data_IF_184936120792
#
_entry.id   IF_184936120792
#
_cell.length_a   1.000
_cell.length_b   1.000
_cell.length_c   1.000
_cell.angle_alpha   90.00
_cell.angle_beta   90.00
_cell.angle_gamma   90.00
#
_symmetry.space_group_name_H-M   'P 1'
#
loop_
_entity.id
_entity.type
_entity.pdbx_description
1 polymer ?
#
# COMPACT_ATOMS: atom_id res chain seq x y z
N UNK A 1 5.54 -18.00 10.72
CA UNK A 1 6.12 -18.78 9.03
C UNK A 1 6.28 -17.16 8.25
N UNK A 2 4.70 -17.87 8.15
CA UNK A 2 4.51 -15.90 7.06
C UNK A 2 4.90 -15.14 7.10
N UNK A 3 3.88 -14.64 8.76
CA UNK A 3 4.33 -13.34 8.93
C UNK A 3 5.11 -12.72 9.37
N UNK A 4 6.56 -13.49 9.62
CA UNK A 4 7.92 -13.22 9.56
C UNK A 4 8.32 -13.24 8.60
N UNK A 5 8.42 -13.86 7.30
CA UNK A 5 8.99 -14.02 6.30
C UNK A 5 8.12 -12.27 5.49
N UNK A 6 7.04 -12.33 5.68
CA UNK A 6 6.73 -10.83 4.61
C UNK A 6 7.19 -9.84 5.59
N UNK A 7 6.91 -9.62 6.86
CA UNK A 7 6.73 -8.54 7.36
C UNK A 7 8.62 -7.92 8.43
N UNK A 8 8.89 -9.61 8.64
CA UNK A 8 10.54 -9.31 9.11
C UNK A 8 11.50 -9.22 8.48
N UNK A 9 11.35 -10.00 7.46
CA UNK A 9 12.67 -10.32 6.43
C UNK A 9 13.59 -9.00 5.44
N UNK A 10 12.97 -8.00 6.45
CA UNK A 10 13.80 -6.60 6.05
C UNK A 10 13.12 -5.57 4.67
N UNK A 11 14.08 -5.40 4.20
CA UNK A 11 13.81 -4.27 2.97
C UNK A 11 13.64 -5.13 1.43
N UNK A 12 13.00 -6.29 1.85
CA UNK A 12 12.63 -7.34 0.58
C UNK A 12 11.67 -6.82 -0.22
N UNK A 13 11.10 -6.58 -1.50
CA UNK A 13 10.14 -6.29 -2.63
C UNK A 13 9.21 -7.65 -2.06
N UNK A 14 8.06 -6.86 -1.64
CA UNK A 14 6.58 -7.62 -1.52
C UNK A 14 6.10 -8.05 -3.24
N UNK A 15 5.29 -8.80 -2.95
CA UNK A 15 4.39 -9.42 -4.01
C UNK A 15 3.13 -8.91 -3.83
N UNK A 16 2.58 -8.03 -3.22
CA UNK A 16 1.56 -7.27 -2.26
C UNK A 16 1.81 -5.86 -2.65
N UNK A 17 0.72 -5.17 -2.94
CA UNK A 17 -0.10 -3.85 -2.47
C UNK A 17 -0.94 -3.95 -2.54
N UNK A 18 -1.37 -2.94 -1.30
CA UNK A 18 -3.21 -2.87 -0.84
C UNK A 18 -3.41 -0.79 -0.86
N UNK A 19 -4.94 -0.80 -1.03
CA UNK A 19 -4.74 1.00 -0.84
C UNK A 19 -6.44 1.14 -0.17
N UNK A 20 -6.69 1.72 0.70
CA UNK A 20 -7.87 2.28 1.05
C UNK A 20 -9.20 3.11 0.45
N UNK A 21 -10.07 2.38 0.13
CA UNK A 21 -11.37 3.20 0.06
C UNK A 21 -11.86 4.10 0.37
N UNK A 22 -11.76 4.89 1.13
CA UNK A 22 -12.76 5.77 2.02
C UNK A 22 -14.05 6.33 1.04
N UNK A 23 -14.97 6.43 1.67
CA UNK A 23 -16.15 7.24 0.64
C UNK A 23 -16.19 8.59 1.31
N UNK A 24 -17.09 9.37 1.93
CA UNK A 24 -17.11 10.63 2.67
C UNK A 24 -16.15 10.75 3.77
N UNK A 25 -15.34 11.54 4.02
CA UNK A 25 -14.45 11.25 4.92
C UNK A 25 -13.55 12.82 5.14
N UNK A 26 -13.43 13.30 6.23
CA UNK A 26 -12.89 14.16 6.91
C UNK A 26 -11.57 14.16 7.80
N UNK A 27 -10.51 14.45 7.44
CA UNK A 27 -8.73 14.16 7.84
C UNK A 27 -8.99 15.59 8.68
N UNK A 28 -8.62 14.66 9.78
CA UNK A 28 -8.49 16.28 10.91
C UNK A 28 -6.82 15.86 11.26
N UNK A 29 -6.03 16.13 12.66
CA UNK A 29 -4.93 16.23 12.41
C UNK A 29 -4.29 14.98 13.09
N UNK A 30 -5.12 14.47 14.01
CA UNK A 30 -4.61 13.01 14.54
C UNK A 30 -5.71 11.76 14.29
N UNK A 31 -6.86 11.92 13.62
CA UNK A 31 -7.89 11.44 13.61
C UNK A 31 -8.36 11.03 12.38
N UNK A 32 -9.23 10.80 11.62
CA UNK A 32 -10.11 10.60 10.08
C UNK A 32 -11.63 10.26 10.66
N UNK A 33 -12.33 11.26 10.39
CA UNK A 33 -13.56 11.16 10.49
C UNK A 33 -14.53 10.52 9.40
N UNK A 34 -15.13 9.26 9.49
CA UNK A 34 -15.75 8.75 8.48
C UNK A 34 -17.07 8.89 8.50
N UNK A 35 -17.59 9.76 7.76
CA UNK A 35 -19.10 10.25 7.70
C UNK A 35 -20.09 8.58 7.55
N UNK A 36 -19.50 7.74 6.59
CA UNK A 36 -19.98 6.42 6.74
C UNK A 36 -19.03 5.11 7.47
N UNK A 37 -19.69 4.27 8.28
CA UNK A 37 -19.23 3.47 9.29
C UNK A 37 -18.16 2.13 8.55
N UNK A 38 -18.23 2.23 7.05
CA UNK A 38 -17.69 1.41 5.75
C UNK A 38 -16.48 2.66 4.86
N UNK A 39 -15.74 0.96 4.88
CA UNK A 39 -14.57 1.49 3.82
C UNK A 39 -14.09 0.62 3.16
N UNK A 40 -13.52 0.46 2.12
CA UNK A 40 -13.69 -0.87 1.22
C UNK A 40 -11.50 -0.98 1.14
N UNK A 41 -11.09 -2.12 1.14
CA UNK A 41 -9.91 -2.59 1.45
C UNK A 41 -9.47 -3.16 0.00
N UNK A 42 -8.65 -2.48 -1.37
CA UNK A 42 -8.42 -3.61 -2.20
C UNK A 42 -6.86 -3.98 -2.23
N UNK A 43 -6.96 -4.92 -2.28
CA UNK A 43 -5.14 -5.65 -2.63
C UNK A 43 -5.21 -6.41 -3.71
N UNK A 44 -4.62 -6.38 -4.29
CA UNK A 44 -3.30 -7.15 -5.46
C UNK A 44 -2.40 -7.60 -5.02
N UNK A 45 -2.33 -8.81 -5.35
CA UNK A 45 -1.51 -10.08 -4.76
C UNK A 45 -0.86 -10.95 -6.71
N UNK A 46 0.54 -10.82 -6.54
CA UNK A 46 0.47 -11.43 -7.43
C UNK A 46 0.94 -12.94 -7.65
N UNK A 47 1.34 -13.08 -6.02
CA UNK A 47 2.25 -14.99 -5.84
C UNK A 47 0.81 -15.27 -5.43
N UNK A 48 0.65 -16.60 -5.83
CA UNK A 48 -0.62 -17.47 -5.48
C UNK A 48 -0.52 -18.11 -4.29
N UNK A 49 0.63 -18.66 -3.93
CA UNK A 49 0.73 -19.08 -2.16
C UNK A 49 0.14 -17.82 -1.27
N UNK A 50 1.13 -16.43 -1.57
CA UNK A 50 0.64 -15.39 -0.42
C UNK A 50 -0.70 -14.71 -0.81
N UNK A 51 -1.50 -15.34 -1.86
CA UNK A 51 -3.04 -14.58 -1.98
C UNK A 51 -3.76 -15.56 -1.53
N UNK A 52 -3.45 -17.14 -1.60
CA UNK A 52 -4.52 -18.23 -0.70
C UNK A 52 -4.17 -18.04 0.61
N UNK A 53 -3.35 -17.57 1.26
CA UNK A 53 -2.66 -17.55 2.94
C UNK A 53 -3.72 -16.03 3.35
N UNK A 54 -3.38 -14.90 2.47
CA UNK A 54 -4.50 -13.48 2.59
C UNK A 54 -5.39 -14.16 3.30
N UNK A 55 -5.86 -14.18 1.88
CA UNK A 55 -7.70 -14.88 1.76
C UNK A 55 -8.26 -15.82 2.77
N UNK A 56 -7.72 -16.71 3.04
CA UNK A 56 -8.03 -17.58 4.06
C UNK A 56 -7.80 -16.88 5.79
N UNK A 57 -6.98 -16.33 5.81
CA UNK A 57 -7.36 -15.72 6.82
C UNK A 57 -8.28 -14.83 7.20
N UNK A 58 -8.21 -13.82 6.10
CA UNK A 58 -9.11 -12.89 5.64
C UNK A 58 -10.90 -13.34 6.20
N UNK A 59 -11.04 -14.85 5.79
CA UNK A 59 -11.81 -15.67 5.60
C UNK A 59 -12.36 -15.55 7.51
N UNK A 60 -11.09 -16.76 7.91
CA UNK A 60 -11.16 -16.36 9.03
C UNK A 60 -11.41 -15.42 10.40
N UNK A 61 -11.10 -13.87 10.06
CA UNK A 61 -11.78 -12.87 10.62
C UNK A 61 -13.09 -12.28 10.24
N UNK A 62 -13.86 -12.84 9.10
CA UNK A 62 -15.04 -12.41 8.73
C UNK A 62 -15.79 -12.41 9.87
N UNK A 63 -16.52 -11.45 9.97
CA UNK A 63 -17.69 -11.64 11.32
C UNK A 63 -17.09 -10.78 12.47
N UNK A 64 -15.72 -11.41 12.78
CA UNK A 64 -15.14 -10.73 13.68
C UNK A 64 -14.98 -9.11 14.01
N UNK A 65 -15.09 -8.92 15.28
CA UNK A 65 -14.65 -7.39 15.73
C UNK A 65 -13.10 -7.26 15.74
N UNK A 66 -12.70 -6.48 14.96
CA UNK A 66 -10.99 -6.15 15.26
C UNK A 66 -11.06 -4.83 15.56
N UNK A 67 -10.25 -4.95 16.84
CA UNK A 67 -9.92 -3.16 17.89
C UNK A 67 -8.95 -2.44 16.93
N UNK A 68 -9.67 -1.10 16.86
CA UNK A 68 -8.82 -0.25 16.28
C UNK A 68 -8.36 0.78 17.45
N UNK A 69 -7.81 2.09 17.22
CA UNK A 69 -7.15 3.28 18.08
C UNK A 69 -8.61 4.17 18.44
N UNK A 70 -8.90 4.39 19.78
CA UNK A 70 -9.55 5.45 20.38
C UNK A 70 -11.23 4.66 20.59
N UNK A 71 -10.93 3.07 21.37
CA UNK A 71 -12.38 2.19 21.38
C UNK A 71 -13.47 2.17 19.91
N UNK A 72 -12.33 2.27 18.81
CA UNK A 72 -13.43 1.89 17.72
C UNK A 72 -12.95 0.48 17.46
N UNK A 73 -13.50 -0.34 16.69
CA UNK A 73 -13.70 -1.52 16.21
C UNK A 73 -13.98 -1.71 14.75
N UNK A 74 -13.51 -2.78 13.78
CA UNK A 74 -14.08 -2.97 12.21
C UNK A 74 -14.25 -4.33 12.48
N UNK A 75 -15.23 -4.58 11.35
CA UNK A 75 -15.45 -5.95 11.06
C UNK A 75 -15.50 -6.06 9.45
N UNK A 76 -15.09 -7.11 9.23
CA UNK A 76 -15.02 -7.14 8.05
C UNK A 76 -16.37 -8.35 7.45
N UNK A 77 -16.75 -7.14 6.64
CA UNK A 77 -18.22 -7.89 6.29
C UNK A 77 -18.60 -8.83 5.20
N UNK A 78 -17.62 -8.11 3.99
CA UNK A 78 -17.45 -8.92 2.78
C UNK A 78 -16.23 -9.45 2.02
N UNK A 79 -15.51 -10.14 1.32
CA UNK A 79 -14.56 -9.68 0.53
C UNK A 79 -15.23 -10.41 -0.99
N UNK A 80 -14.37 -9.80 -2.09
CA UNK A 80 -14.97 -10.02 -3.41
C UNK A 80 -13.97 -10.20 -4.40
N UNK A 81 -14.08 -11.18 -5.02
CA UNK A 81 -12.52 -11.00 -6.18
C UNK A 81 -13.00 -10.48 -7.52
N UNK A 82 -12.28 -9.44 -7.49
CA UNK A 82 -12.62 -8.91 -8.83
C UNK A 82 -11.55 -9.28 -10.00
N UNK A 83 -12.01 -9.07 -11.36
CA UNK A 83 -11.37 -9.25 -12.40
C UNK A 83 -10.60 -8.04 -12.72
N UNK A 84 -9.70 -8.23 -13.57
CA UNK A 84 -8.60 -6.92 -14.19
C UNK A 84 -9.19 -7.75 -15.09
N UNK A 85 -9.32 -5.75 -15.70
CA UNK A 85 -9.61 -5.50 -17.26
C UNK A 85 -8.64 -5.36 -17.99
N UNK A 86 -8.94 -6.17 -19.36
CA UNK A 86 -7.49 -6.40 -20.27
C UNK A 86 -7.75 -4.66 -20.94
N UNK A 87 -6.47 -3.82 -21.16
CA UNK A 87 -6.15 -2.47 -21.87
C UNK A 87 -5.95 -3.01 -23.00
N UNK A 88 -6.95 -2.79 -24.16
CA UNK A 88 -7.00 -3.17 -25.20
C UNK A 88 -6.72 -1.23 -26.12
N UNK A 89 -6.76 -0.55 -25.94
CA UNK A 89 -6.90 0.84 -26.29
C UNK A 89 -5.33 1.32 -25.97
N UNK A 90 -5.06 2.23 -27.09
CA UNK A 90 -3.98 2.90 -27.30
C UNK A 90 -3.27 3.68 -25.56
N UNK A 91 -4.61 4.46 -25.25
CA UNK A 91 -4.92 5.36 -24.30
C UNK A 91 -5.64 4.56 -23.15
N UNK A 92 -4.73 4.43 -21.95
CA UNK A 92 -5.82 4.28 -20.54
C UNK A 92 -5.52 5.39 -19.45
N UNK A 93 -6.67 5.43 -18.96
CA UNK A 93 -7.11 6.51 -17.60
C UNK A 93 -6.42 6.04 -16.69
N UNK A 94 -5.90 6.45 -15.84
CA UNK A 94 -5.84 5.59 -15.04
C UNK A 94 -6.15 6.37 -13.40
N UNK A 95 -6.85 5.86 -12.49
CA UNK A 95 -7.09 6.55 -10.96
C UNK A 95 -6.13 5.96 -10.13
N UNK A 96 -5.41 6.80 -9.59
CA UNK A 96 -4.01 6.79 -8.61
C UNK A 96 -5.19 6.17 -6.93
N UNK A 97 -5.65 5.36 -6.39
CA UNK A 97 -6.07 4.91 -5.08
C UNK A 97 -5.17 4.95 -4.02
N UNK A 98 -3.85 4.89 -4.00
CA UNK A 98 -2.83 4.91 -2.69
C UNK A 98 -1.88 5.94 -3.64
N UNK A 99 -1.01 6.70 -2.67
CA UNK A 99 -0.10 7.73 -3.04
C UNK A 99 0.93 7.21 -3.85
N UNK A 100 1.55 7.66 -4.86
CA UNK A 100 2.78 6.69 -5.70
C UNK A 100 3.78 7.72 -4.47
N UNK A 101 4.68 6.78 -4.28
CA UNK A 101 5.97 6.55 -3.87
C UNK A 101 7.30 6.54 -4.66
N UNK A 102 7.82 7.60 -5.33
CA UNK A 102 9.05 7.46 -5.97
C UNK A 102 10.35 8.13 -4.76
N UNK A 103 11.52 6.92 -4.73
CA UNK A 103 12.76 7.65 -4.21
C UNK A 103 13.53 7.16 -5.09
N UNK A 104 14.38 8.89 -5.34
CA UNK A 104 15.58 8.88 -5.99
C UNK A 104 17.06 8.85 -4.98
N UNK A 105 18.10 7.76 -5.30
CA UNK A 105 19.50 7.68 -4.53
C UNK A 105 20.33 8.96 -5.32
N UNK A 106 20.25 9.65 -4.11
CA UNK A 106 21.46 10.88 -4.21
C UNK A 106 23.02 10.31 -4.06
N UNK A 107 23.98 10.19 -4.41
CA UNK A 107 25.31 9.54 -4.45
C UNK A 107 26.12 10.55 -3.58
N UNK A 108 25.81 11.80 -4.35
CA UNK A 108 26.66 13.36 -3.60
C UNK A 108 26.69 13.53 -2.08
N UNK A 109 25.05 13.01 -1.18
CA UNK A 109 24.60 12.86 0.39
C UNK A 109 24.50 11.66 1.08
N UNK A 110 24.69 10.84 0.09
CA UNK A 110 24.56 9.26 0.44
C UNK A 110 23.13 9.11 1.18
N UNK A 111 21.89 10.07 0.03
CA UNK A 111 20.51 10.01 1.21
C UNK A 111 19.59 9.90 -0.44
N UNK A 112 18.31 9.11 0.24
CA UNK A 112 17.36 9.17 -0.65
C UNK A 112 16.24 10.49 -0.58
N UNK A 113 15.90 11.25 -2.27
CA UNK A 113 15.06 11.84 -2.04
C UNK A 113 13.70 11.71 -2.90
N UNK A 114 12.86 11.84 -2.09
CA UNK A 114 11.32 11.66 -2.97
C UNK A 114 11.58 12.43 -3.29
N UNK A 115 10.92 11.90 -5.11
CA UNK A 115 10.28 12.81 -6.25
C UNK A 115 9.16 13.23 -6.58
N UNK A 116 8.15 14.02 -6.54
CA UNK A 116 7.34 14.89 -6.82
C UNK A 116 6.71 14.77 -7.99
N UNK A 117 5.08 15.54 -8.25
CA UNK A 117 5.12 15.15 -9.81
C UNK A 117 5.87 17.11 -10.29
N UNK A 118 5.72 18.37 -9.50
CA UNK A 118 6.95 19.18 -10.09
C UNK A 118 7.86 18.78 -9.76
N UNK A 119 8.39 17.89 -9.91
CA UNK A 119 10.43 17.35 -10.33
C UNK A 119 10.12 17.04 -11.81
N UNK A 120 11.05 17.87 -12.48
CA UNK A 120 11.59 17.69 -13.60
C UNK A 120 12.04 16.14 -14.38
N UNK A 121 12.07 15.34 -12.86
CA UNK A 121 13.25 14.53 -12.92
C UNK A 121 11.78 12.71 -12.63
N UNK A 122 10.73 13.54 -12.17
CA UNK A 122 9.47 12.48 -11.82
C UNK A 122 8.79 11.54 -12.93
N UNK A 123 9.03 11.89 -13.91
CA UNK A 123 8.69 10.45 -14.99
C UNK A 123 9.57 10.15 -15.46
N UNK A 124 10.82 9.80 -15.29
CA UNK A 124 12.25 9.41 -15.35
C UNK A 124 12.09 8.46 -14.36
N UNK A 125 12.41 9.16 -13.15
CA UNK A 125 11.65 7.99 -11.71
C UNK A 125 10.99 7.04 -12.24
N UNK A 126 9.73 7.61 -12.62
CA UNK A 126 8.81 6.62 -12.75
C UNK A 126 8.83 5.47 -13.67
N UNK A 127 9.49 5.97 -14.97
CA UNK A 127 10.17 4.72 -15.78
C UNK A 127 10.77 3.94 -15.35
N UNK A 128 11.90 4.47 -14.74
CA UNK A 128 12.80 3.55 -14.02
C UNK A 128 12.45 2.81 -12.82
N UNK A 129 11.15 2.76 -11.78
CA UNK A 129 10.28 2.16 -11.35
C UNK A 129 9.92 0.88 -11.77
N UNK A 130 8.88 1.22 -13.09
CA UNK A 130 8.24 0.19 -13.74
C UNK A 130 9.67 -0.40 -15.05
N UNK A 131 10.18 -0.44 -15.04
CA UNK A 131 11.24 -1.02 -15.76
C UNK A 131 11.79 -2.40 -14.75
N UNK A 132 12.70 -1.62 -13.80
CA UNK A 132 12.74 -2.70 -12.28
C UNK A 132 12.01 -3.53 -12.24
N UNK A 133 10.70 -3.19 -12.11
CA UNK A 133 9.52 -3.91 -11.39
C UNK A 133 8.75 -4.42 -12.66
N UNK A 134 9.23 -4.82 -13.74
CA UNK A 134 8.62 -5.00 -15.30
C UNK A 134 9.65 -5.17 -16.01
N UNK A 135 10.85 -5.75 -16.20
CA UNK A 135 11.99 -5.78 -16.83
C UNK A 135 11.93 -6.20 -18.06
N UNK A 136 10.70 -7.50 -18.25
CA UNK A 136 10.17 -8.37 -19.67
C UNK A 136 9.08 -6.73 -20.24
N UNK A 137 9.24 -6.28 -19.64
CA UNK A 137 8.19 -5.04 -20.91
C UNK A 137 9.38 -3.96 -21.20
N UNK A 138 10.34 -3.92 -20.37
CA UNK A 138 11.61 -2.47 -20.92
C UNK A 138 10.81 -1.86 -21.92
N UNK A 139 10.90 -2.31 -23.19
CA UNK A 139 11.07 -1.87 -24.36
C UNK A 139 9.46 -1.35 -24.45
N UNK A 140 8.37 -1.65 -23.95
CA UNK A 140 7.26 -0.89 -24.10
C UNK A 140 7.38 0.26 -22.96
N UNK A 141 8.00 -0.02 -22.28
CA UNK A 141 7.76 1.13 -20.85
C UNK A 141 8.10 2.31 -22.00
N UNK A 142 9.43 2.19 -22.35
CA UNK A 142 10.35 3.62 -23.06
C UNK A 142 9.19 3.91 -23.86
N UNK A 143 8.35 3.27 -24.62
CA UNK A 143 7.27 3.85 -25.51
C UNK A 143 6.61 4.30 -25.14
N UNK A 144 6.17 4.26 -23.76
CA UNK A 144 4.69 4.81 -22.78
C UNK A 144 4.75 7.11 -22.88
N UNK A 145 3.83 6.95 -23.26
CA UNK A 145 3.52 8.73 -23.12
C UNK A 145 2.79 9.11 -21.83
N UNK A 146 3.23 9.55 -20.60
CA UNK A 146 2.71 9.93 -19.23
C UNK A 146 1.82 11.35 -19.75
N UNK A 147 0.47 11.51 -19.31
CA UNK A 147 -0.02 12.64 -19.27
C UNK A 147 -0.21 12.49 -17.32
N UNK A 148 -0.11 13.31 -16.70
CA UNK A 148 -0.05 13.45 -15.19
C UNK A 148 -1.29 14.65 -14.78
N UNK A 149 -1.56 15.13 -15.58
CA UNK A 149 -2.71 15.56 -14.98
C UNK A 149 -3.81 15.49 -14.03
N UNK A 150 -3.75 16.48 -13.30
CA UNK A 150 -4.83 16.30 -12.10
C UNK A 150 -3.86 15.15 -10.89
N UNK A 151 -2.96 14.75 -11.11
CA UNK A 151 -1.97 14.22 -9.83
C UNK A 151 -2.10 15.57 -9.03
N UNK A 152 -1.48 15.18 -7.71
CA UNK A 152 -1.43 16.04 -6.64
C UNK A 152 -0.48 15.59 -5.81
N UNK A 153 0.58 16.49 -5.18
CA UNK A 153 1.67 16.20 -3.97
C UNK A 153 0.68 15.87 -2.77
N UNK A 154 1.12 14.61 -2.56
CA UNK A 154 0.37 14.06 -1.27
C UNK A 154 1.84 14.03 0.11
N UNK A 155 1.45 14.75 1.27
CA UNK A 155 2.65 14.48 2.29
C UNK A 155 2.20 13.47 2.91
N UNK A 156 2.71 12.23 3.45
CA UNK A 156 2.09 11.20 4.49
C UNK A 156 2.93 10.91 5.55
N UNK A 157 2.18 11.44 6.64
CA UNK A 157 3.28 11.28 8.17
C UNK A 157 3.23 9.67 8.57
N UNK A 158 4.57 9.25 8.58
CA UNK A 158 4.87 8.01 8.90
C UNK A 158 4.70 7.89 10.81
N UNK A 159 3.37 7.02 10.85
CA UNK A 159 3.64 6.75 12.27
C UNK A 159 4.62 5.52 12.66
N UNK A 160 5.23 5.66 13.75
CA UNK A 160 5.98 4.93 13.94
C UNK A 160 5.41 4.08 15.39
N UNK A 161 4.52 3.40 14.57
CA UNK A 161 4.03 2.20 15.78
C UNK A 161 5.38 1.98 16.60
N UNK A 162 5.35 2.34 17.94
CA UNK A 162 6.12 1.84 19.35
C UNK A 162 5.68 0.87 19.64
N UNK A 163 6.48 -0.62 19.37
CA UNK A 163 6.42 -1.73 19.60
C UNK A 163 6.56 -1.70 21.42
N UNK A 164 5.21 -1.30 21.65
CA UNK A 164 5.18 -1.89 23.46
C UNK A 164 5.78 -3.14 23.40
N UNK A 165 6.95 -3.47 24.16
CA UNK A 165 7.24 -5.01 24.59
C UNK A 165 6.35 -5.53 25.53
N UNK A 166 5.52 -6.00 25.11
CA UNK A 166 4.77 -6.51 26.41
C UNK A 166 5.86 -7.84 27.17
N UNK A 167 6.24 -6.79 28.59
CA UNK A 167 6.87 -7.33 29.44
C UNK A 167 5.96 -9.00 30.08
N UNK A 168 6.44 -9.90 29.70
CA UNK A 168 6.05 -11.42 30.14
C UNK A 168 6.41 -10.93 31.81
N UNK A 169 5.33 -10.93 32.44
CA UNK A 169 5.17 -11.22 33.94
C UNK A 169 5.38 -12.43 34.49
N UNK A 170 6.71 -12.62 35.00
CA UNK A 170 6.43 -14.25 35.33
C UNK A 170 5.92 -14.21 37.22
N UNK A 171 5.57 -15.29 36.59
CA UNK A 171 4.42 -15.35 37.82
C UNK A 171 5.30 -16.09 39.17
N UNK A 172 5.38 -14.94 40.24
CA UNK A 172 6.25 -15.33 41.20
C UNK A 172 4.46 -16.35 41.58
N UNK A 173 4.83 -17.91 41.69
CA UNK A 173 4.27 -18.54 42.72
C UNK A 173 5.02 -19.10 44.04
N UNK A 174 4.78 -18.94 45.64
CA UNK A 174 5.55 -19.64 46.60
C UNK A 174 5.73 -21.34 46.32
#
# INVERSE_FOLDING_TARGET
MFYEEIYNSGASKKSLVWSIGFGKVKFCNDIIELDNCSFEITMKITDAETALIYYSSLLGMKGEAFPLSNDNYMELKSIKMVREETINNEIALFKIRSPLCLNKYIDRTNNDRYVNIEDKDFAIELEKKLIEDLPYLEEKIKELRFNFDGLKKTITTIHKTSSKKVKKLKGEEQ
#
